data_IF_058239027584
#
_entry.id   IF_058239027584
#
_cell.length_a   1.000
_cell.length_b   1.000
_cell.length_c   1.000
_cell.angle_alpha   90.00
_cell.angle_beta   90.00
_cell.angle_gamma   90.00
#
_symmetry.space_group_name_H-M   'P 1'
#
loop_
_entity.id
_entity.type
_entity.pdbx_description
1 polymer ?
#
# COMPACT_ATOMS: atom_id res chain seq x y z
N UNK A 1 -8.14 -13.90 -14.29
CA UNK A 1 -8.19 -13.16 -13.82
C UNK A 1 -7.20 -12.20 -13.39
N UNK A 2 -6.86 -10.90 -13.40
CA UNK A 2 -6.01 -9.75 -12.45
C UNK A 2 -7.18 -9.33 -11.41
N UNK A 3 -6.33 -10.33 -10.54
CA UNK A 3 -6.96 -9.35 -9.02
C UNK A 3 -6.15 -8.05 -9.03
N UNK A 4 -6.83 -6.82 -9.81
CA UNK A 4 -6.23 -5.58 -9.66
C UNK A 4 -6.80 -5.06 -8.13
N UNK A 5 -5.90 -5.40 -7.28
CA UNK A 5 -6.81 -4.29 -5.96
C UNK A 5 -6.01 -3.09 -5.94
N UNK A 6 -7.12 -2.39 -6.83
CA UNK A 6 -7.89 -0.57 -6.11
C UNK A 6 -7.05 0.39 -5.68
N UNK A 7 -5.72 0.02 -5.67
CA UNK A 7 -4.70 1.47 -5.40
C UNK A 7 -3.46 1.43 -6.03
N UNK A 8 -3.26 2.46 -6.60
CA UNK A 8 -1.75 2.50 -7.66
C UNK A 8 -0.57 2.63 -6.67
N UNK A 9 0.20 2.21 -7.07
CA UNK A 9 1.45 2.23 -6.64
C UNK A 9 2.81 2.90 -7.30
N UNK A 10 3.83 3.70 -7.07
CA UNK A 10 4.39 4.87 -7.27
C UNK A 10 6.00 3.57 -6.92
N UNK A 11 6.54 2.93 -7.66
CA UNK A 11 7.80 1.88 -7.31
C UNK A 11 9.09 2.92 -7.64
N UNK A 12 8.39 4.08 -8.16
CA UNK A 12 10.11 5.09 -8.18
C UNK A 12 10.02 5.50 -6.65
N UNK A 13 8.72 6.46 -6.25
CA UNK A 13 9.17 7.19 -4.93
C UNK A 13 8.64 6.23 -3.85
N UNK A 14 8.15 4.94 -3.80
CA UNK A 14 7.64 4.25 -2.94
C UNK A 14 6.41 4.33 -2.12
N UNK A 15 5.48 5.20 -3.43
CA UNK A 15 4.29 6.00 -2.71
C UNK A 15 3.15 5.42 -2.97
N UNK A 16 2.22 5.65 -2.46
CA UNK A 16 0.82 4.79 -2.66
C UNK A 16 0.33 6.56 -3.88
N UNK A 17 0.05 6.23 -5.22
CA UNK A 17 -0.27 6.91 -6.97
C UNK A 17 -1.41 6.99 -6.58
N UNK A 18 -2.40 7.37 -5.94
CA UNK A 18 -3.71 7.46 -6.01
C UNK A 18 -4.23 9.08 -6.22
N UNK A 19 -5.32 9.26 -6.74
CA UNK A 19 -5.87 10.66 -7.32
C UNK A 19 -6.42 11.54 -5.81
N UNK A 20 -6.59 13.01 -5.61
CA UNK A 20 -6.60 13.44 -4.30
C UNK A 20 -8.26 13.36 -4.10
N UNK A 21 -9.25 12.84 -4.66
CA UNK A 21 -10.61 12.56 -4.07
C UNK A 21 -10.42 11.25 -3.81
N UNK A 22 -9.94 10.36 -3.75
CA UNK A 22 -9.34 9.20 -3.16
C UNK A 22 -8.54 9.34 -1.51
N UNK A 23 -7.60 10.38 -1.56
CA UNK A 23 -6.81 11.02 -0.40
C UNK A 23 -7.85 11.82 0.48
N UNK A 24 -9.00 12.29 -0.16
CA UNK A 24 -9.98 12.87 0.69
C UNK A 24 -10.48 12.25 1.29
N UNK A 25 -11.27 11.05 0.96
CA UNK A 25 -11.55 10.06 1.66
C UNK A 25 -10.81 9.80 2.59
N UNK A 26 -9.89 8.74 2.26
CA UNK A 26 -9.00 7.78 3.46
C UNK A 26 -8.58 9.12 4.37
N UNK A 27 -8.34 10.41 4.01
CA UNK A 27 -7.79 11.18 5.62
C UNK A 27 -8.95 11.33 6.51
N UNK A 28 -10.36 10.90 5.99
CA UNK A 28 -11.43 11.02 7.47
C UNK A 28 -11.87 9.64 7.84
N UNK A 29 -11.51 8.77 6.72
CA UNK A 29 -11.01 7.04 7.53
C UNK A 29 -10.20 6.65 8.23
N UNK A 30 -9.16 7.20 7.93
CA UNK A 30 -7.68 6.71 8.37
C UNK A 30 -6.60 8.18 9.10
N UNK A 31 -7.03 8.99 10.35
CA UNK A 31 -6.24 10.15 10.49
C UNK A 31 -4.74 9.92 10.96
N UNK A 32 -4.42 10.55 9.79
CA UNK A 32 -2.53 10.58 9.61
C UNK A 32 -2.26 9.55 8.69
N UNK A 33 -3.01 9.45 7.64
CA UNK A 33 -2.57 8.38 6.23
C UNK A 33 -2.20 9.62 5.28
N UNK A 34 -1.61 10.72 5.70
CA UNK A 34 -1.35 12.15 4.66
C UNK A 34 -0.48 11.73 4.77
N UNK A 35 0.80 10.90 5.70
CA UNK A 35 1.67 10.84 5.71
C UNK A 35 2.59 10.33 4.74
N UNK A 36 1.58 8.88 4.30
CA UNK A 36 2.48 8.51 3.22
C UNK A 36 1.64 8.83 1.53
N UNK A 37 1.70 10.15 1.85
CA UNK A 37 1.27 10.76 0.42
C UNK A 37 2.71 11.65 -0.03
N UNK A 38 3.84 11.78 1.03
CA UNK A 38 4.79 12.91 0.51
C UNK A 38 6.09 11.95 0.99
N UNK A 39 6.11 10.71 1.36
CA UNK A 39 7.51 10.32 1.81
C UNK A 39 7.16 8.53 1.46
N UNK A 40 8.29 7.85 1.09
CA UNK A 40 8.21 6.03 0.85
C UNK A 40 7.94 5.70 2.16
N UNK A 41 7.36 4.93 1.69
CA UNK A 41 7.05 3.70 3.18
C UNK A 41 8.03 3.45 3.94
N UNK A 42 8.45 3.61 5.50
CA UNK A 42 9.55 3.17 5.43
C UNK A 42 9.85 2.18 5.97
N UNK A 43 11.07 1.62 5.69
CA UNK A 43 11.44 -0.36 6.04
C UNK A 43 11.17 -1.16 4.99
N UNK A 44 10.75 -0.39 4.18
CA UNK A 44 10.20 -1.80 2.57
C UNK A 44 10.74 -2.56 2.64
N UNK A 45 12.80 -2.49 2.41
CA UNK A 45 12.98 -3.43 2.52
C UNK A 45 13.14 -4.85 2.97
N UNK A 46 12.93 -3.96 4.44
CA UNK A 46 12.68 -5.22 5.99
C UNK A 46 11.70 -5.52 5.79
N UNK A 47 10.79 -4.84 5.66
CA UNK A 47 9.14 -5.18 5.57
C UNK A 47 9.22 -6.33 4.49
N UNK A 48 9.80 -6.03 3.21
CA UNK A 48 9.36 -7.46 2.32
C UNK A 48 10.45 -8.05 2.81
N UNK A 49 11.62 -8.36 3.12
CA UNK A 49 12.08 -9.27 3.60
C UNK A 49 11.22 -10.58 4.76
N UNK A 50 10.30 -9.48 5.71
CA UNK A 50 9.76 -9.77 6.90
C UNK A 50 8.95 -10.58 6.69
N UNK A 51 7.72 -10.26 5.09
CA UNK A 51 6.83 -10.79 4.63
C UNK A 51 6.81 -11.53 3.24
N UNK A 52 8.38 -11.84 2.37
CA UNK A 52 8.56 -12.61 1.59
C UNK A 52 7.83 -13.65 1.48
N UNK A 53 8.38 -14.29 2.71
CA UNK A 53 7.61 -16.19 2.99
C UNK A 53 6.30 -16.16 3.38
N UNK A 54 5.27 -14.85 3.42
CA UNK A 54 4.22 -14.78 3.68
C UNK A 54 3.20 -15.06 2.48
N UNK A 55 3.31 -16.40 1.85
CA UNK A 55 2.35 -16.59 0.53
C UNK A 55 0.88 -17.01 1.52
N UNK A 56 0.17 -16.33 0.67
CA UNK A 56 -1.88 -16.78 0.58
C UNK A 56 -1.57 -18.55 0.42
N UNK A 57 -1.20 -19.30 1.69
CA UNK A 57 -1.84 -20.60 1.07
C UNK A 57 -2.87 -20.50 0.66
N UNK A 58 -3.55 -20.72 -0.23
CA UNK A 58 -5.09 -21.09 -0.65
C UNK A 58 -5.55 -22.12 0.00
N UNK A 59 -5.06 -22.97 1.35
CA UNK A 59 -5.57 -23.84 1.89
C UNK A 59 -6.44 -23.54 3.32
N UNK A 60 -7.01 -22.54 3.28
CA UNK A 60 -8.55 -22.16 3.75
C UNK A 60 -9.66 -22.65 2.40
N UNK A 61 -9.98 -24.04 2.37
CA UNK A 61 -11.01 -24.29 1.72
C UNK A 61 -12.71 -24.98 2.47
#
# INVERSE_FOLDING_TARGET
MRRQSGIGWDHLNNTIDMDPGWWRTMKVEIPGCSRFKKGPLQNEAELTVMFNNITNDESDN
#
